data_IF_561666050567
#
_entry.id   IF_561666050567
#
_cell.length_a   1.000
_cell.length_b   1.000
_cell.length_c   1.000
_cell.angle_alpha   90.00
_cell.angle_beta   90.00
_cell.angle_gamma   90.00
#
_symmetry.space_group_name_H-M   'P 1'
#
loop_
_entity.id
_entity.type
_entity.pdbx_description
1 polymer ?
#
# COMPACT_ATOMS: atom_id res chain seq x y z
N UNK A 1 -30.06 -5.84 12.46
CA UNK A 1 -29.54 -6.07 11.22
C UNK A 1 -27.88 -5.25 11.62
N UNK A 2 -26.93 -5.92 12.07
CA UNK A 2 -25.31 -4.89 12.17
C UNK A 2 -24.87 -4.88 10.70
N UNK A 3 -24.56 -3.26 10.74
CA UNK A 3 -24.13 -2.59 9.63
C UNK A 3 -22.45 -3.28 9.78
N UNK A 4 -22.24 -4.57 8.78
CA UNK A 4 -20.66 -5.13 8.72
C UNK A 4 -20.26 -3.61 8.16
N UNK A 5 -19.02 -3.67 9.52
CA UNK A 5 -18.08 -2.50 9.58
C UNK A 5 -17.02 -3.00 8.20
N UNK A 6 -17.00 -2.20 7.13
CA UNK A 6 -16.61 -2.56 5.79
C UNK A 6 -14.31 -2.28 6.51
N UNK A 7 -13.94 -2.99 6.94
CA UNK A 7 -12.69 -2.93 7.71
C UNK A 7 -11.93 -2.39 6.16
N UNK A 8 -11.59 -1.43 6.59
CA UNK A 8 -10.54 -0.22 5.58
C UNK A 8 -9.37 -1.28 5.39
N UNK A 9 -9.55 -1.68 4.03
CA UNK A 9 -8.01 -2.18 3.89
C UNK A 9 -6.72 -1.87 3.80
N UNK A 10 -5.66 -2.29 4.38
CA UNK A 10 -4.44 -1.63 3.96
C UNK A 10 -3.78 -1.63 3.19
N UNK A 11 -3.18 -0.54 2.54
CA UNK A 11 -2.93 -0.15 1.63
C UNK A 11 -1.51 -1.13 1.24
N UNK A 12 -1.97 -2.06 -0.12
CA UNK A 12 -1.32 -2.58 -0.31
C UNK A 12 -0.51 -2.02 -1.54
N UNK A 13 1.09 -2.41 -1.56
CA UNK A 13 1.70 -2.65 -2.90
C UNK A 13 2.36 -3.67 -3.80
N UNK A 14 2.76 -3.61 -4.88
CA UNK A 14 2.88 -4.52 -5.55
C UNK A 14 4.23 -4.09 -6.94
N UNK A 15 5.62 -4.83 -6.12
CA UNK A 15 6.53 -4.46 -7.50
C UNK A 15 6.56 -5.51 -8.43
N UNK A 16 6.26 -4.82 -9.69
CA UNK A 16 6.45 -5.19 -10.89
C UNK A 16 7.53 -6.61 -11.35
N UNK A 17 8.79 -5.79 -11.07
CA UNK A 17 10.08 -6.42 -12.10
C UNK A 17 10.17 -7.72 -11.10
N UNK A 18 10.19 -7.77 -9.69
CA UNK A 18 10.23 -9.39 -8.60
C UNK A 18 9.06 -9.71 -8.05
N UNK A 19 8.01 -9.23 -7.96
CA UNK A 19 6.65 -9.76 -7.73
C UNK A 19 6.24 -9.63 -6.50
N UNK A 20 6.94 -8.34 -5.26
CA UNK A 20 7.29 -8.74 -3.78
C UNK A 20 5.41 -7.85 -3.78
N UNK A 21 5.24 -8.24 -2.61
CA UNK A 21 3.46 -7.72 -2.22
C UNK A 21 3.99 -6.91 -0.89
N UNK A 22 3.95 -5.73 -0.78
CA UNK A 22 4.26 -5.11 0.27
C UNK A 22 2.90 -4.47 1.37
N UNK A 23 2.52 -4.36 2.59
CA UNK A 23 1.46 -3.86 3.26
C UNK A 23 1.79 -2.30 4.65
N UNK A 24 1.34 -1.60 3.59
CA UNK A 24 1.78 -0.48 4.51
C UNK A 24 0.97 -0.53 5.77
N UNK A 25 1.37 -1.19 7.32
CA UNK A 25 1.24 -1.01 8.19
C UNK A 25 1.06 0.39 9.26
N UNK A 26 1.77 1.09 9.31
CA UNK A 26 1.60 2.58 9.28
C UNK A 26 2.27 3.64 8.63
N UNK A 27 1.75 4.76 8.43
CA UNK A 27 1.60 5.60 7.53
C UNK A 27 2.56 6.97 8.53
N UNK A 28 3.38 7.34 8.17
CA UNK A 28 5.16 8.37 8.77
C UNK A 28 4.03 8.92 8.85
N UNK A 29 2.78 9.83 8.26
CA UNK A 29 2.25 11.06 8.46
C UNK A 29 3.24 12.44 7.92
N UNK A 30 4.17 11.58 6.77
CA UNK A 30 4.60 12.85 6.49
C UNK A 30 3.44 14.02 5.64
N UNK A 31 3.51 14.84 5.12
CA UNK A 31 2.70 15.57 4.17
C UNK A 31 2.64 15.37 3.05
N UNK A 32 3.62 14.71 2.31
CA UNK A 32 4.23 14.61 1.14
C UNK A 32 3.94 13.09 1.13
N UNK A 33 3.20 12.83 -0.34
CA UNK A 33 3.15 11.31 -0.53
C UNK A 33 4.71 10.51 -0.73
N UNK A 34 4.58 9.40 0.28
CA UNK A 34 6.13 8.30 0.16
C UNK A 34 6.04 7.58 -0.83
N UNK A 35 6.50 7.65 -2.32
CA UNK A 35 6.43 6.76 -2.99
C UNK A 35 7.58 5.34 -2.64
N UNK A 36 7.16 4.50 -2.94
CA UNK A 36 7.44 3.22 -2.22
C UNK A 36 8.02 2.57 -3.96
N UNK A 37 9.50 2.51 -3.56
CA UNK A 37 10.55 2.01 -4.65
C UNK A 37 11.00 0.69 -4.22
N UNK A 38 10.65 -0.44 -5.58
CA UNK A 38 11.47 -1.15 -5.24
C UNK A 38 11.90 -1.96 -6.62
N UNK A 39 12.76 -2.65 -7.04
CA UNK A 39 13.88 -2.54 -8.06
C UNK A 39 13.61 -1.33 -8.84
N UNK A 40 14.56 0.27 -8.23
CA UNK A 40 14.51 0.98 -8.90
C UNK A 40 13.42 1.68 -9.71
N UNK A 41 12.54 0.87 -9.81
CA UNK A 41 10.70 1.92 -9.86
C UNK A 41 9.94 1.94 -8.76
N UNK A 42 8.76 3.26 -9.20
CA UNK A 42 7.86 3.16 -7.74
C UNK A 42 6.81 1.71 -8.19
N UNK A 43 6.55 1.12 -6.97
CA UNK A 43 5.46 0.15 -6.55
C UNK A 43 4.22 0.78 -6.88
N UNK A 44 3.39 0.36 -7.47
CA UNK A 44 1.64 0.28 -7.86
C UNK A 44 1.36 -0.13 -6.73
N UNK A 45 0.08 0.63 -6.18
CA UNK A 45 -0.98 0.69 -5.07
C UNK A 45 -2.07 -0.29 -5.31
N UNK A 46 -2.20 -0.82 -5.41
CA UNK A 46 -3.63 -1.68 -5.43
C UNK A 46 -4.66 -1.56 -4.53
N UNK A 47 -5.72 -0.97 -5.29
CA UNK A 47 -6.66 -0.38 -5.10
C UNK A 47 -7.87 -1.93 -4.52
#
# INVERSE_FOLDING_TARGET
MAKKSVKKSKPKYTCKVCGIIVTVDNVCGCVEECDIICCNEPMKKKR
#
